data_IF_446541416526
#
_entry.id   IF_446541416526
#
_cell.length_a   1.000
_cell.length_b   1.000
_cell.length_c   1.000
_cell.angle_alpha   90.00
_cell.angle_beta   90.00
_cell.angle_gamma   90.00
#
_symmetry.space_group_name_H-M   'P 1'
#
loop_
_entity.id
_entity.type
_entity.pdbx_description
1 polymer ?
#
# COMPACT_ATOMS: atom_id res chain seq x y z
N UNK A 1 -8.24 8.60 9.06
CA UNK A 1 -9.17 7.44 9.14
C UNK A 1 -9.40 6.49 10.15
N UNK A 2 -10.07 5.51 10.25
CA UNK A 2 -9.97 3.94 11.39
C UNK A 2 -8.67 3.03 10.93
N UNK A 3 -8.39 2.48 11.81
CA UNK A 3 -7.78 1.25 11.05
C UNK A 3 -8.59 0.17 10.16
N UNK A 4 -9.52 -0.13 10.77
CA UNK A 4 -10.53 -1.17 10.13
C UNK A 4 -10.84 -0.68 8.77
N UNK A 5 -11.12 0.72 8.72
CA UNK A 5 -11.23 0.98 7.64
C UNK A 5 -10.12 1.25 6.34
N UNK A 6 -8.91 2.08 6.81
CA UNK A 6 -7.79 1.33 6.26
C UNK A 6 -7.71 0.14 5.71
N UNK A 7 -7.82 -1.24 6.71
CA UNK A 7 -6.96 -2.54 6.29
C UNK A 7 -8.30 -3.03 5.29
N UNK A 8 -9.36 -2.71 5.40
CA UNK A 8 -10.43 -3.26 4.95
C UNK A 8 -10.34 -2.82 2.43
N UNK A 9 -9.88 -1.13 2.70
CA UNK A 9 -9.41 -0.81 1.33
C UNK A 9 -8.21 -1.03 1.18
N UNK A 10 -7.59 -1.31 1.56
CA UNK A 10 -6.12 -2.04 1.19
C UNK A 10 -6.14 -3.48 0.54
N UNK A 11 -7.03 -4.02 1.60
CA UNK A 11 -7.56 -5.44 1.17
C UNK A 11 -7.93 -5.47 0.12
N UNK A 12 -8.98 -4.66 -0.21
CA UNK A 12 -9.45 -4.66 -1.64
C UNK A 12 -8.85 -4.10 -2.76
N UNK A 13 -7.63 -3.15 -2.92
CA UNK A 13 -6.62 -3.06 -3.17
C UNK A 13 -5.83 -4.34 -3.74
N UNK A 14 -5.54 -5.57 -3.32
CA UNK A 14 -4.92 -6.53 -3.21
C UNK A 14 -5.80 -7.46 -4.16
N UNK A 15 -7.17 -7.46 -3.31
CA UNK A 15 -8.63 -8.51 -4.11
C UNK A 15 -9.08 -7.85 -5.59
N UNK A 16 -8.36 -6.59 -5.91
CA UNK A 16 -8.72 -5.59 -7.42
C UNK A 16 -7.54 -6.64 -8.26
N UNK A 17 -5.95 -6.29 -7.71
CA UNK A 17 -5.03 -6.57 -8.39
C UNK A 17 -5.10 -8.05 -8.81
N UNK A 18 -5.80 -9.06 -7.90
CA UNK A 18 -5.59 -9.96 -8.65
C UNK A 18 -7.23 -10.66 -9.26
N UNK A 19 -7.32 -9.55 -9.53
CA UNK A 19 -8.56 -9.64 -10.82
C UNK A 19 -8.04 -9.36 -12.06
N UNK A 20 -7.30 -8.60 -11.71
CA UNK A 20 -6.36 -7.28 -12.96
C UNK A 20 -6.25 -8.45 -14.20
N UNK A 21 -6.00 -8.34 -15.82
CA UNK A 21 -5.77 -8.66 -16.44
C UNK A 21 -4.17 -9.11 -16.39
N UNK A 22 -4.10 -10.62 -16.99
CA UNK A 22 -3.03 -11.10 -16.34
C UNK A 22 -1.79 -10.77 -17.31
N UNK A 23 -1.72 -10.13 -18.47
CA UNK A 23 -0.89 -8.94 -18.98
C UNK A 23 -0.46 -8.01 -18.49
N UNK A 24 -1.65 -7.55 -18.13
CA UNK A 24 -0.78 -6.06 -16.98
C UNK A 24 -0.25 -6.07 -15.67
N UNK A 25 -0.55 -7.70 -15.26
CA UNK A 25 0.29 -7.75 -13.80
C UNK A 25 1.75 -7.56 -13.75
N UNK A 26 2.65 -8.04 -14.65
CA UNK A 26 4.02 -7.67 -14.51
C UNK A 26 4.38 -6.02 -13.88
N UNK A 27 3.34 -5.04 -14.83
CA UNK A 27 3.84 -3.66 -14.56
C UNK A 27 2.76 -3.13 -13.10
N UNK A 28 1.94 -3.79 -12.82
CA UNK A 28 1.06 -3.60 -11.69
C UNK A 28 1.68 -3.91 -10.20
N UNK A 29 2.81 -5.03 -10.34
CA UNK A 29 3.43 -5.48 -9.50
C UNK A 29 4.77 -4.86 -9.04
N UNK A 30 5.36 -4.24 -10.28
CA UNK A 30 6.63 -3.20 -10.67
C UNK A 30 6.78 -2.04 -10.00
N UNK A 31 4.95 -1.79 -9.87
CA UNK A 31 4.23 -0.26 -9.60
C UNK A 31 4.40 -0.49 -7.92
N UNK A 32 3.41 -1.44 -7.65
CA UNK A 32 3.76 -1.79 -5.96
C UNK A 32 4.84 -1.84 -5.22
N UNK A 33 5.63 -2.59 -6.15
CA UNK A 33 6.89 -3.05 -5.37
C UNK A 33 7.90 -1.46 -5.23
N UNK A 34 7.70 -0.31 -5.97
CA UNK A 34 8.53 0.96 -6.06
C UNK A 34 7.71 1.58 -4.87
N UNK A 35 6.51 1.32 -4.80
CA UNK A 35 5.15 2.20 -3.85
C UNK A 35 5.80 1.42 -2.49
N UNK A 36 6.26 0.36 -2.34
CA UNK A 36 6.61 -0.44 -1.23
C UNK A 36 7.75 0.08 -0.32
N UNK A 37 8.96 0.17 -1.87
CA UNK A 37 10.32 0.75 -1.67
C UNK A 37 10.10 2.16 -0.85
N UNK A 38 9.44 3.06 -1.69
CA UNK A 38 8.78 4.58 -1.04
C UNK A 38 8.61 4.70 0.28
N UNK A 39 7.60 3.51 0.47
CA UNK A 39 7.02 3.73 2.14
C UNK A 39 8.12 2.87 3.00
N UNK A 40 9.12 2.01 2.72
CA UNK A 40 9.95 2.13 3.47
C UNK A 40 10.84 2.79 3.40
N UNK A 41 11.75 4.08 2.76
CA UNK A 41 12.13 4.95 2.81
C UNK A 41 11.11 5.96 3.63
N UNK A 42 10.01 6.01 3.93
CA UNK A 42 9.22 7.50 4.60
C UNK A 42 9.09 6.83 6.24
N UNK A 43 8.56 5.81 6.46
CA UNK A 43 8.56 4.93 7.78
C UNK A 43 9.47 4.03 8.72
N UNK A 44 10.79 3.60 7.31
CA UNK A 44 11.38 3.07 7.93
C UNK A 44 11.29 1.67 8.13
N UNK A 45 11.89 0.80 8.76
CA UNK A 45 12.14 -0.94 9.30
C UNK A 45 10.86 -1.33 10.22
N UNK A 46 10.99 -0.24 11.71
CA UNK A 46 10.18 -0.29 12.77
C UNK A 46 9.08 0.51 12.80
N UNK A 47 8.17 0.18 12.64
CA UNK A 47 6.62 0.91 12.90
C UNK A 47 5.34 0.19 13.15
N UNK A 48 4.41 1.05 13.70
CA UNK A 48 3.36 0.37 14.28
C UNK A 48 2.06 0.67 13.35
N UNK A 49 1.48 -0.35 13.15
CA UNK A 49 0.12 -0.53 11.87
C UNK A 49 -0.72 1.04 11.88
N UNK A 50 -0.56 2.02 12.69
CA UNK A 50 -1.60 2.74 13.41
C UNK A 50 -0.76 4.04 12.30
N UNK A 51 0.84 4.03 12.48
CA UNK A 51 2.09 5.21 11.80
C UNK A 51 1.29 4.76 9.78
N UNK A 52 1.07 3.69 10.20
CA UNK A 52 0.90 3.55 8.31
C UNK A 52 -0.36 3.93 7.96
N UNK A 53 -1.19 3.49 8.90
CA UNK A 53 -2.73 4.84 8.57
C UNK A 53 -2.38 6.33 8.89
N UNK A 54 -1.99 6.56 9.65
CA UNK A 54 -1.59 8.49 9.43
C UNK A 54 -1.09 8.92 8.56
N UNK A 55 -0.15 8.24 7.69
CA UNK A 55 0.61 8.23 6.61
C UNK A 55 -0.49 8.40 5.28
N UNK A 56 -1.04 7.59 5.49
CA UNK A 56 -2.13 6.94 4.41
C UNK A 56 -3.07 8.49 4.71
N UNK A 57 -3.84 8.98 5.51
CA UNK A 57 -4.72 9.76 6.18
C UNK A 57 -4.11 11.32 5.52
N UNK A 58 -2.38 11.50 5.72
CA UNK A 58 -1.75 12.92 5.39
C UNK A 58 -1.74 13.09 4.11
N UNK A 59 -1.76 11.81 3.05
CA UNK A 59 -2.28 12.25 2.03
C UNK A 59 -1.20 10.66 1.22
N UNK A 60 -1.69 10.68 0.29
CA UNK A 60 -0.68 9.49 -0.72
C UNK A 60 -0.78 10.25 -2.21
N UNK A 61 -1.06 11.72 -2.56
CA UNK A 61 -0.28 12.37 -3.77
C UNK A 61 1.23 12.19 -4.24
N UNK A 62 1.88 11.66 -3.18
CA UNK A 62 3.48 10.81 -3.62
C UNK A 62 3.66 9.74 -4.49
N UNK A 63 2.72 8.43 -4.40
CA UNK A 63 2.01 7.22 -4.60
C UNK A 63 2.05 7.63 -6.41
N UNK A 64 0.96 8.09 -6.83
CA UNK A 64 0.82 8.77 -7.88
C UNK A 64 2.04 9.16 -9.01
N UNK A 65 2.81 10.36 -7.81
CA UNK A 65 4.31 10.76 -8.71
C UNK A 65 5.13 9.19 -8.77
N UNK A 66 5.05 8.38 -8.01
CA UNK A 66 6.20 7.31 -8.32
C UNK A 66 5.29 6.18 -9.41
N UNK A 67 3.57 6.22 -9.47
CA UNK A 67 3.14 5.52 -10.30
C UNK A 67 3.49 6.26 -12.01
N UNK A 68 3.44 7.20 -11.94
CA UNK A 68 3.31 8.24 -13.10
C UNK A 68 4.86 7.83 -14.07
N UNK A 69 5.87 7.83 -12.65
CA UNK A 69 7.59 8.26 -13.48
C UNK A 69 7.70 6.79 -13.78
N UNK A 70 6.77 5.40 -13.16
CA UNK A 70 7.83 4.57 -13.68
C UNK A 70 6.65 3.50 -14.54
N UNK A 71 5.85 4.36 -15.53
CA UNK A 71 4.47 3.52 -16.05
C UNK A 71 3.64 5.06 -16.72
N UNK A 72 4.70 5.82 -17.01
CA UNK A 72 3.92 7.32 -17.77
C UNK A 72 3.20 6.92 -18.94
N UNK A 73 3.02 5.87 -19.83
CA UNK A 73 2.80 6.08 -20.99
C UNK A 73 0.86 4.85 -20.45
N UNK A 74 0.91 3.86 -19.59
CA UNK A 74 -0.33 3.26 -18.80
C UNK A 74 -0.82 3.62 -17.68
N UNK A 75 -1.80 4.55 -17.88
CA UNK A 75 -2.81 5.18 -16.58
C UNK A 75 -3.32 4.34 -15.61
N UNK A 76 -3.65 2.84 -16.67
CA UNK A 76 -4.50 1.72 -15.68
C UNK A 76 -3.39 0.96 -14.42
N UNK A 77 -2.21 1.18 -14.41
CA UNK A 77 -1.30 1.16 -13.58
C UNK A 77 -0.94 2.33 -12.67
N UNK A 78 -2.22 3.21 -12.29
CA UNK A 78 -2.34 4.22 -11.97
C UNK A 78 -3.26 4.21 -10.67
N UNK A 79 -4.00 2.95 -10.79
CA UNK A 79 -5.28 3.51 -9.83
C UNK A 79 -5.00 3.20 -8.56
N UNK A 80 -5.21 4.33 -7.90
CA UNK A 80 -5.40 4.33 -6.29
C UNK A 80 -5.38 3.24 -5.49
N UNK A 81 -6.86 2.69 -5.94
CA UNK A 81 -7.78 1.76 -5.32
C UNK A 81 -7.22 0.53 -5.86
N UNK A 82 -6.11 0.15 -6.40
CA UNK A 82 -5.04 -0.70 -6.87
C UNK A 82 -3.79 -0.91 -6.41
N UNK A 83 -3.46 -0.48 -7.05
CA UNK A 83 -1.81 -0.36 -6.79
C UNK A 83 -1.56 0.70 -5.54
N UNK A 84 -2.03 1.71 -4.78
CA UNK A 84 -1.57 2.21 -3.38
C UNK A 84 -2.58 1.21 -2.73
N UNK A 85 -3.07 1.20 -2.64
CA UNK A 85 -4.05 0.59 -1.84
C UNK A 85 -3.50 -1.23 -1.32
N UNK A 86 -3.00 -2.23 -2.50
CA UNK A 86 -2.08 -2.91 -2.75
C UNK A 86 -1.01 -2.90 -1.79
N UNK A 87 0.17 -1.87 -2.16
CA UNK A 87 1.06 -1.30 -1.57
C UNK A 87 1.16 -1.18 -0.03
N UNK A 88 0.40 -0.48 0.27
CA UNK A 88 -0.31 -0.26 2.04
C UNK A 88 -0.39 -1.74 2.47
N UNK A 89 -1.36 -2.96 2.08
CA UNK A 89 -1.84 -4.15 2.33
C UNK A 89 -0.82 -4.97 2.46
N UNK A 90 1.00 -4.89 1.53
CA UNK A 90 1.59 -5.40 1.81
C UNK A 90 2.88 -5.24 2.43
N UNK A 91 2.71 -3.74 2.77
CA UNK A 91 3.82 -2.80 3.68
C UNK A 91 3.00 -3.04 5.66
N UNK A 92 1.92 -2.90 5.42
CA UNK A 92 1.79 -3.32 6.67
C UNK A 92 1.81 -4.80 7.31
N UNK A 93 2.23 -5.77 6.68
CA UNK A 93 2.98 -6.69 7.28
C UNK A 93 4.26 -6.97 7.65
N UNK A 94 4.87 -5.87 7.50
CA UNK A 94 5.77 -5.70 8.04
C UNK A 94 5.89 -4.54 9.06
N UNK A 95 4.63 -4.28 9.68
CA UNK A 95 4.12 -3.49 10.61
C UNK A 95 4.53 -4.35 12.17
N UNK A 96 5.22 -4.21 13.56
CA UNK A 96 5.11 -4.61 14.37
C UNK A 96 4.38 -4.91 15.28
N UNK A 97 3.42 -4.73 14.96
CA UNK A 97 1.63 -4.86 15.84
C UNK A 97 0.61 -5.57 14.65
N UNK A 98 0.90 -5.75 13.50
CA UNK A 98 0.50 -6.56 13.00
C UNK A 98 0.29 -8.17 12.40
N UNK A 99 1.68 -8.62 12.02
CA UNK A 99 1.76 -9.92 11.77
C UNK A 99 2.78 -11.20 12.39
N UNK A 100 2.49 -10.96 13.53
CA UNK A 100 3.38 -11.57 14.51
C UNK A 100 3.73 -11.42 15.88
N UNK A 101 2.90 -9.78 16.22
CA UNK A 101 2.55 -9.28 17.88
C UNK A 101 1.51 -9.33 17.78
N UNK A 102 0.80 -9.58 18.65
CA UNK A 102 -0.72 -9.49 19.26
C UNK A 102 -0.88 -7.68 18.91
N UNK A 103 -1.54 -7.16 18.57
CA UNK A 103 -2.07 -5.84 19.62
C UNK A 103 -2.06 -6.41 21.18
N UNK A 104 -1.80 -5.59 21.55
CA UNK A 104 -1.67 -5.41 22.57
C UNK A 104 -1.99 -4.38 23.21
N UNK A 105 -3.77 -4.33 22.93
CA UNK A 105 -4.36 -2.92 23.50
C UNK A 105 -4.20 -3.01 24.92
N UNK A 106 -2.78 -1.97 25.18
CA UNK A 106 -2.60 -1.03 25.71
C UNK A 106 -3.43 -0.21 26.19
N UNK A 107 -4.28 -0.50 27.76
CA UNK A 107 -5.68 -0.07 28.05
C UNK A 107 -5.20 1.51 28.27
#
# INVERSE_FOLDING_TARGET
>A
MSFENAIYQWQQGERRLKRAPLEQMPLLERVIDALVAELRRRLGGRFAAQELVELYDAGTSWCLQVAMKLAPEQPWAWEAGVVIDAAFARYLREAADYAGGRRELLT
#
